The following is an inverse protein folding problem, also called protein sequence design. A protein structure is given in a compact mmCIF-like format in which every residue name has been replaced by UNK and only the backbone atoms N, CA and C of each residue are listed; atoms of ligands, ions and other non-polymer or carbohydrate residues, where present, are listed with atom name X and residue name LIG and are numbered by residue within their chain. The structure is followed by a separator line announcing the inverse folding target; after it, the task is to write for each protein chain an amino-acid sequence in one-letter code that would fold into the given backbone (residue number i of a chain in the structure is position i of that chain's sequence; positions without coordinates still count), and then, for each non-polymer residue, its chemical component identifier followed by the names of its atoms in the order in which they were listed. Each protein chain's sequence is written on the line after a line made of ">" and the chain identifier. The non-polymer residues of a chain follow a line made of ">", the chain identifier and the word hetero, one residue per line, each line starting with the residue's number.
data_IF_775930547890
#
_entry.id   IF_775930547890
#
_cell.length_a   1.000
_cell.length_b   1.000
_cell.length_c   1.000
_cell.angle_alpha   90.00
_cell.angle_beta   90.00
_cell.angle_gamma   90.00
#
_symmetry.space_group_name_H-M   'P 1'
#
loop_
_entity.id
_entity.type
_entity.pdbx_description
1 polymer ?
#
# COMPACT_ATOMS: atom_id res chain seq x y z
N UNK A 1 -15.72 -2.47 2.77
CA UNK A 1 -15.07 -3.36 3.57
C UNK A 1 -14.48 -4.35 3.27
N UNK A 2 -14.87 -4.82 2.24
CA UNK A 2 -14.71 -6.19 1.13
C UNK A 2 -13.52 -5.34 0.40
N UNK A 3 -13.31 -4.06 -0.22
CA UNK A 3 -12.39 -3.36 -0.58
C UNK A 3 -10.91 -3.57 -0.09
N UNK A 4 -11.55 -3.02 1.21
CA UNK A 4 -10.15 -2.32 2.64
C UNK A 4 -9.42 -4.02 2.84
N UNK A 5 -10.36 -5.42 3.15
CA UNK A 5 -9.89 -6.22 3.39
C UNK A 5 -8.70 -6.95 1.66
N UNK A 6 -9.46 -6.89 1.14
CA UNK A 6 -8.84 -7.15 -0.29
C UNK A 6 -7.65 -6.38 -0.42
N UNK A 7 -7.38 -5.62 -0.52
CA UNK A 7 -6.47 -4.58 -0.69
C UNK A 7 -5.33 -4.78 0.48
N UNK A 8 -5.53 -4.83 1.64
CA UNK A 8 -4.53 -5.23 2.93
C UNK A 8 -4.44 -7.02 2.87
N UNK A 9 -4.78 -7.42 2.48
CA UNK A 9 -4.70 -8.98 2.17
C UNK A 9 -3.54 -8.89 1.28
N UNK A 10 -3.57 -8.15 -0.08
CA UNK A 10 -2.67 -8.12 -0.92
C UNK A 10 -1.30 -7.58 -0.21
N UNK A 11 -1.42 -6.48 0.18
CA UNK A 11 -0.09 -5.98 0.97
C UNK A 11 0.44 -6.78 2.02
N UNK A 12 0.24 -7.53 2.41
CA UNK A 12 0.84 -8.28 3.33
C UNK A 12 1.46 -9.34 2.61
N UNK A 13 1.27 -9.93 1.46
CA UNK A 13 2.53 -10.80 0.85
C UNK A 13 2.68 -10.37 -0.01
N UNK A 14 2.71 -9.10 -0.45
CA UNK A 14 3.36 -8.70 -1.87
C UNK A 14 4.73 -8.86 -1.73
N UNK A 15 5.37 -9.03 -0.53
CA UNK A 15 7.09 -8.93 -0.55
C UNK A 15 6.99 -10.99 -1.47
N UNK A 16 6.84 -11.70 -0.90
CA UNK A 16 6.20 -12.63 -1.46
C UNK A 16 5.48 -13.72 -2.48
N UNK A 17 4.72 -12.60 -3.08
CA UNK A 17 4.22 -12.65 -4.56
C UNK A 17 5.04 -12.60 -5.41
N UNK A 18 4.95 -13.43 -6.79
CA UNK A 18 5.52 -13.25 -7.77
C UNK A 18 5.37 -11.47 -8.30
N UNK A 19 6.06 -10.75 -9.44
CA UNK A 19 6.03 -9.79 -10.07
C UNK A 19 4.66 -9.92 -11.09
N UNK A 20 4.90 -11.17 -11.54
CA UNK A 20 3.84 -11.33 -12.87
C UNK A 20 2.37 -11.51 -11.98
N UNK A 21 2.27 -12.47 -10.76
CA UNK A 21 0.75 -11.63 -9.92
C UNK A 21 0.77 -10.51 -9.20
N UNK A 22 1.70 -9.65 -9.60
CA UNK A 22 1.55 -8.63 -8.55
C UNK A 22 0.63 -7.58 -9.31
N UNK A 23 1.37 -7.52 -10.68
CA UNK A 23 0.76 -6.92 -11.61
C UNK A 23 -0.52 -7.15 -12.32
N UNK A 24 -0.92 -8.41 -11.85
CA UNK A 24 -2.11 -8.62 -12.16
C UNK A 24 -2.98 -8.11 -11.44
N UNK A 25 -2.70 -7.57 -10.14
CA UNK A 25 -3.36 -6.71 -9.20
C UNK A 25 -4.15 -5.32 -9.97
N UNK A 26 -2.95 -5.03 -10.72
CA UNK A 26 -3.12 -3.63 -11.26
C UNK A 26 -4.86 -4.20 -11.97
N UNK A 27 -4.65 -4.61 -12.60
CA UNK A 27 -5.80 -4.87 -13.60
C UNK A 27 -7.21 -5.91 -12.65
N UNK A 28 -7.48 -6.04 -11.90
CA UNK A 28 -8.05 -6.49 -10.93
C UNK A 28 -8.77 -5.51 -10.22
N UNK A 29 -7.91 -3.96 -9.62
CA UNK A 29 -8.54 -2.77 -9.09
C UNK A 29 -8.52 -1.68 -10.15
N UNK A 30 -8.90 -1.88 -11.51
CA UNK A 30 -9.66 -1.35 -12.48
C UNK A 30 -11.17 -1.02 -11.73
N UNK A 31 -12.04 -2.45 -10.56
CA UNK A 31 -12.80 -1.67 -10.08
C UNK A 31 -12.50 -0.78 -9.34
N UNK A 32 -12.04 -0.12 -9.22
CA UNK A 32 -11.57 1.09 -8.13
C UNK A 32 -11.38 2.30 -9.13
N UNK A 33 -11.39 2.18 -10.39
CA UNK A 33 -10.62 3.22 -10.32
C UNK A 33 -11.28 5.11 -10.87
N UNK A 34 -12.55 4.61 -10.28
CA UNK A 34 -13.71 5.61 -10.10
C UNK A 34 -13.55 6.26 -8.77
N UNK A 35 -13.04 5.39 -7.48
CA UNK A 35 -12.89 5.63 -6.13
C UNK A 35 -11.64 4.92 -5.80
N UNK A 36 -10.93 6.49 -5.27
CA UNK A 36 -9.51 6.47 -4.66
C UNK A 36 -9.45 5.97 -3.00
N UNK A 37 -10.39 5.28 -2.51
CA UNK A 37 -10.72 4.81 -1.42
C UNK A 37 -9.42 3.85 -1.26
N UNK A 38 -9.38 2.86 -2.21
CA UNK A 38 -8.25 1.89 -1.81
C UNK A 38 -6.69 2.43 -1.92
N UNK A 39 -6.57 3.89 -2.75
CA UNK A 39 -5.37 4.27 -2.13
C UNK A 39 -5.03 5.43 -0.53
N UNK A 40 -5.82 5.53 -0.27
CA UNK A 40 -6.16 5.56 1.28
C UNK A 40 -5.97 4.16 1.67
N UNK A 41 -6.34 3.16 1.79
CA UNK A 41 -6.16 2.34 2.02
C UNK A 41 -4.22 1.95 2.55
N UNK A 42 -3.71 1.80 1.17
CA UNK A 42 -2.77 1.49 0.72
C UNK A 42 -1.40 3.01 1.83
N UNK A 43 -2.03 3.92 1.55
CA UNK A 43 -1.16 5.07 2.67
C UNK A 43 -1.50 5.30 3.58
N UNK A 44 -2.90 4.63 4.81
CA UNK A 44 -2.22 4.12 6.02
C UNK A 44 -1.81 2.94 6.51
N UNK A 45 -1.98 1.84 5.18
CA UNK A 45 -1.00 0.64 5.96
C UNK A 45 0.51 1.06 6.06
N UNK A 46 1.21 1.88 5.12
CA UNK A 46 2.65 2.45 5.11
C UNK A 46 2.61 3.26 5.98
N UNK A 47 1.81 4.58 6.41
CA UNK A 47 2.05 5.35 7.42
C UNK A 47 1.96 4.49 9.29
N UNK A 48 1.06 3.25 9.16
CA UNK A 48 1.17 2.95 10.32
C UNK A 48 2.47 1.86 10.63
N UNK A 49 2.86 1.63 9.13
CA UNK A 49 4.19 0.61 9.22
C UNK A 49 5.34 1.54 9.96
N UNK A 50 5.21 2.88 9.13
CA UNK A 50 6.30 3.60 9.80
C UNK A 50 6.35 4.09 11.01
N UNK A 51 4.80 4.35 12.11
CA UNK A 51 5.11 4.88 13.36
C UNK A 51 5.39 3.34 14.02
N UNK A 52 4.63 2.28 13.81
CA UNK A 52 5.28 1.12 14.64
C UNK A 52 6.80 1.40 14.35
N UNK A 53 7.44 1.18 13.29
CA UNK A 53 8.57 1.46 12.90
C UNK A 53 9.38 1.98 14.20
N UNK A 54 9.44 3.27 14.06
CA UNK A 54 9.91 4.74 15.10
C UNK A 54 9.54 4.52 16.27
N UNK A 55 8.23 4.95 16.32
CA UNK A 55 7.83 4.79 17.86
C UNK A 55 7.30 3.99 18.90
N UNK A 56 7.21 2.57 18.05
CA UNK A 56 7.02 1.82 19.04
C UNK A 56 6.00 2.38 19.94
N UNK A 57 4.83 2.17 19.66
CA UNK A 57 3.43 2.80 20.62
C UNK A 57 2.48 2.21 19.49
N UNK A 58 1.69 1.36 19.92
CA UNK A 58 0.71 0.62 19.60
C UNK A 58 -0.63 1.66 19.63
N UNK A 59 -0.42 2.68 20.32
CA UNK A 59 -1.90 3.39 20.47
C UNK A 59 -1.88 4.71 19.45
N UNK A 60 -0.92 4.79 18.65
CA UNK A 60 -0.84 5.80 17.31
C UNK A 60 -1.13 5.01 16.10
N UNK A 61 -1.10 3.85 16.16
CA UNK A 61 -1.81 3.09 15.38
C UNK A 61 -2.89 3.25 14.42
N UNK A 62 -3.43 3.76 13.39
CA UNK A 62 -4.71 3.81 13.09
C UNK A 62 -5.31 2.38 12.65
N UNK A 63 -4.87 1.63 12.42
CA UNK A 63 -5.07 0.10 12.02
C UNK A 63 -5.30 -0.72 13.39
N UNK A 64 -5.45 -0.66 14.05
CA UNK A 64 -5.32 -0.96 15.72
C UNK A 64 -5.88 -2.73 15.27
N UNK A 65 -6.70 -2.88 14.49
CA UNK A 65 -7.38 -4.41 14.01
C UNK A 65 -6.22 -5.37 13.66
N UNK A 66 -5.04 -4.70 12.91
CA UNK A 66 -3.96 -5.15 12.13
C UNK A 66 -2.41 -4.87 12.89
N UNK A 67 -2.68 -4.80 14.27
CA UNK A 67 -1.38 -4.37 15.42
C UNK A 67 -0.28 -5.59 14.85
N UNK A 68 -0.89 -6.71 14.90
CA UNK A 68 0.47 -8.21 14.86
C UNK A 68 1.07 -8.39 13.85
N UNK A 69 0.26 -8.09 12.76
CA UNK A 69 0.35 -7.83 11.11
C UNK A 69 1.45 -6.78 10.91
N UNK A 70 0.94 -5.51 11.76
CA UNK A 70 1.77 -4.59 11.59
C UNK A 70 3.22 -4.71 11.75
N UNK A 71 3.56 -4.91 13.07
CA UNK A 71 4.44 -5.33 13.63
C UNK A 71 5.71 -6.34 13.18
N UNK A 72 4.75 -7.12 12.54
CA UNK A 72 5.68 -8.29 11.95
C UNK A 72 5.93 -7.91 10.31
N UNK A 73 5.15 -6.89 10.08
CA UNK A 73 5.71 -6.23 8.92
C UNK A 73 6.43 -5.28 8.79
N UNK A 74 6.97 -4.63 10.02
CA UNK A 74 7.64 -3.42 10.53
C UNK A 74 8.86 -3.77 10.01
N UNK A 75 9.47 -4.55 9.52
CA UNK A 75 10.92 -4.83 9.64
C UNK A 75 11.90 -3.58 8.60
N UNK A 76 10.89 -3.30 7.48
CA UNK A 76 12.20 -2.61 6.49
C UNK A 76 12.61 -1.77 7.38
N UNK A 77 13.39 -0.73 6.71
CA UNK A 77 13.89 0.42 6.93
C UNK A 77 12.87 1.43 7.07
N UNK A 78 12.79 2.60 7.90
CA UNK A 78 12.15 4.09 7.89
C UNK A 78 12.10 4.72 6.55
N UNK A 79 13.53 4.64 6.02
CA UNK A 79 13.51 5.39 4.58
C UNK A 79 12.69 5.14 3.35
N UNK A 80 12.67 3.49 3.89
CA UNK A 80 12.03 2.50 2.52
C UNK A 80 10.62 2.82 2.61
N UNK A 81 10.08 2.64 4.03
CA UNK A 81 8.90 2.71 4.03
C UNK A 81 8.42 4.25 3.80
N UNK A 82 9.10 4.88 3.94
CA UNK A 82 8.74 6.52 3.60
C UNK A 82 8.66 7.09 2.40
N UNK A 83 9.38 6.28 1.55
CA UNK A 83 9.55 5.94 -0.10
C UNK A 83 8.13 5.69 -0.33
N UNK A 84 7.82 4.51 -0.25
CA UNK A 84 6.76 3.70 -0.27
C UNK A 84 5.27 4.66 -0.06
N UNK A 85 5.37 5.33 0.93
CA UNK A 85 4.78 6.58 1.64
C UNK A 85 4.34 7.47 0.20
N UNK A 86 5.43 7.85 -0.12
CA UNK A 86 5.68 8.97 -0.88
C UNK A 86 4.77 8.67 -2.25
N UNK A 87 5.21 7.34 -2.80
CA UNK A 87 5.12 6.46 -4.10
C UNK A 87 3.05 6.41 -4.01
N UNK A 88 2.49 6.32 -3.00
CA UNK A 88 1.39 6.09 -3.39
C UNK A 88 1.02 7.56 -2.95
N UNK A 89 1.16 8.58 -2.85
CA UNK A 89 0.79 9.95 -2.86
C UNK A 89 0.70 10.48 -4.54
N UNK A 90 2.03 10.24 -4.90
CA UNK A 90 2.71 10.11 -5.85
C UNK A 90 1.37 9.72 -6.96
N UNK A 91 1.11 8.46 -7.10
CA UNK A 91 0.01 7.69 -7.81
C UNK A 91 -1.12 8.30 -7.92
N UNK A 92 -1.88 8.98 -6.57
CA UNK A 92 -2.79 9.77 -6.53
C UNK A 92 -2.39 10.83 -7.09
N UNK A 93 -1.79 11.51 -7.15
CA UNK A 93 -1.25 13.03 -8.15
C UNK A 93 -1.72 12.52 -9.23
N UNK A 94 -0.84 11.65 -9.90
CA UNK A 94 -1.09 11.24 -11.29
C UNK A 94 -2.34 10.69 -11.89
N UNK A 95 -3.52 10.01 -10.72
CA UNK A 95 -4.37 9.29 -11.37
C UNK A 95 -5.61 10.80 -11.32
N UNK A 96 -5.30 11.64 -10.27
CA UNK A 96 -6.39 12.94 -10.46
C UNK A 96 -5.72 13.85 -11.46
N UNK A 97 -4.87 13.81 -12.50
CA UNK A 97 -4.18 14.55 -13.50
C UNK A 97 -4.45 13.49 -14.48
N UNK A 98 -5.55 12.60 -14.72
CA UNK A 98 -6.09 11.73 -15.89
C UNK A 98 -4.95 10.83 -16.04
N UNK A 99 -3.96 10.43 -15.69
CA UNK A 99 -2.98 8.78 -15.96
C UNK A 99 -3.68 7.79 -16.04
N UNK A 100 -3.41 7.80 -16.82
CA UNK A 100 -3.78 5.97 -17.14
C UNK A 100 -3.63 5.28 -16.41
N UNK A 101 -4.51 4.67 -15.61
CA UNK A 101 -5.02 3.82 -14.43
C UNK A 101 -4.08 2.60 -13.95
N UNK A 102 -4.29 1.49 -15.13
CA UNK A 102 -3.59 0.53 -15.29
C UNK A 102 -2.36 0.41 -15.14
N UNK A 103 -1.74 1.23 -15.98
CA UNK A 103 -0.14 1.34 -15.64
C UNK A 103 0.38 2.37 -14.48
N UNK A 104 -0.38 3.48 -14.22
CA UNK A 104 -0.23 4.11 -12.71
C UNK A 104 0.14 2.68 -11.62
N UNK A 105 -1.20 2.16 -11.65
CA UNK A 105 -1.11 1.34 -10.52
C UNK A 105 0.01 0.39 -10.67
N UNK A 106 0.38 -0.20 -11.84
CA UNK A 106 1.39 -1.16 -11.68
C UNK A 106 2.75 -0.27 -11.54
N UNK A 107 3.16 0.55 -11.57
CA UNK A 107 4.18 1.73 -11.51
C UNK A 107 3.97 1.50 -9.81
N UNK A 108 3.31 1.86 -9.43
CA UNK A 108 2.95 2.03 -7.71
C UNK A 108 3.03 0.74 -7.40
N UNK A 109 2.71 -0.61 -7.67
CA UNK A 109 3.07 -1.91 -7.25
C UNK A 109 4.43 -2.33 -7.03
N UNK A 110 5.49 -2.35 -8.28
CA UNK A 110 6.41 -2.34 -8.17
C UNK A 110 7.15 -1.88 -7.00
N UNK A 111 7.12 -0.63 -7.40
CA UNK A 111 7.53 0.52 -6.41
C UNK A 111 7.45 -0.36 -4.76
N UNK A 112 6.27 -0.84 -4.43
CA UNK A 112 6.02 -0.95 -3.35
C UNK A 112 6.25 -2.58 -2.82
N UNK A 113 6.46 -3.21 -3.69
CA UNK A 113 7.16 -4.48 -3.97
C UNK A 113 8.58 -4.50 -3.78
N UNK A 114 9.55 -3.30 -4.26
CA UNK A 114 10.66 -2.69 -4.45
C UNK A 114 11.56 -3.56 -5.40
N UNK A 115 10.83 -3.17 -6.89
CA UNK A 115 11.66 -3.94 -7.73
C UNK A 115 11.68 -2.74 -8.77
#
# INVERSE_FOLDING_TARGET
>A
LQMRQDVLAKLQRIQNTSLAEVLLWAKEWEIYQNDFRFLDVIALWYRDLLFAKRLHDDTLLIQQDLQAALYAHATEDAAVLAHKAIAVQQARTQLTQNANFRLTIEVLLMELKGE
#
